data_IF_566248210506
#
_entry.id   IF_566248210506
#
_cell.length_a   1.000
_cell.length_b   1.000
_cell.length_c   1.000
_cell.angle_alpha   90.00
_cell.angle_beta   90.00
_cell.angle_gamma   90.00
#
_symmetry.space_group_name_H-M   'P 1'
#
loop_
_entity.id
_entity.type
_entity.pdbx_description
1 polymer ?
#
# COMPACT_ATOMS: atom_id res chain seq x y z
N UNK A 1 2.66 -16.72 -14.57
CA UNK A 1 3.81 -15.78 -15.28
C UNK A 1 4.82 -15.27 -14.05
N UNK A 2 5.69 -15.59 -13.71
CA UNK A 2 6.13 -15.46 -12.50
C UNK A 2 6.49 -13.78 -12.19
N UNK A 3 5.57 -12.82 -11.97
CA UNK A 3 5.93 -11.50 -11.55
C UNK A 3 7.35 -11.69 -11.12
N UNK A 4 8.00 -12.22 -10.77
CA UNK A 4 9.59 -12.60 -9.39
C UNK A 4 10.41 -12.42 -10.69
N UNK A 5 10.19 -12.55 -11.92
CA UNK A 5 11.35 -12.26 -12.78
C UNK A 5 11.72 -11.06 -13.13
N UNK A 6 11.12 -10.51 -12.75
CA UNK A 6 11.27 -8.78 -13.29
C UNK A 6 12.13 -7.93 -12.08
N UNK A 7 13.04 -7.98 -12.44
CA UNK A 7 14.59 -6.75 -10.96
C UNK A 7 13.69 -6.47 -10.04
N UNK A 8 12.52 -5.13 -10.94
CA UNK A 8 12.03 -4.24 -10.12
C UNK A 8 10.89 -4.82 -9.17
N UNK A 9 9.97 -5.45 -9.78
CA UNK A 9 8.94 -6.02 -9.06
C UNK A 9 9.27 -7.22 -8.23
N UNK A 10 9.93 -8.29 -8.67
CA UNK A 10 10.49 -9.38 -7.79
C UNK A 10 11.12 -8.75 -6.54
N UNK A 11 12.13 -7.71 -6.62
CA UNK A 11 12.37 -7.21 -5.38
C UNK A 11 11.42 -6.73 -4.39
N UNK A 12 10.38 -6.33 -4.96
CA UNK A 12 9.34 -4.97 -4.24
C UNK A 12 8.10 -6.53 -3.73
N UNK A 13 8.13 -7.50 -4.63
CA UNK A 13 7.56 -8.44 -4.04
C UNK A 13 8.05 -9.22 -2.97
N UNK A 14 9.39 -9.40 -2.65
CA UNK A 14 9.97 -10.44 -1.68
C UNK A 14 10.60 -9.58 -0.77
N UNK A 15 10.33 -8.16 -0.79
CA UNK A 15 10.19 -7.30 0.64
C UNK A 15 9.18 -7.34 1.33
N UNK A 16 8.06 -7.43 0.76
CA UNK A 16 6.61 -7.67 1.30
C UNK A 16 6.42 -8.96 2.19
N UNK A 17 7.23 -10.07 1.69
CA UNK A 17 6.64 -11.31 2.43
C UNK A 17 6.73 -11.78 3.75
N UNK A 18 7.72 -10.60 4.58
CA UNK A 18 8.31 -10.80 6.08
C UNK A 18 8.03 -9.72 6.88
N UNK A 19 7.39 -8.66 6.07
CA UNK A 19 6.81 -7.35 6.51
C UNK A 19 5.73 -7.05 7.46
N UNK A 20 5.99 -7.08 8.83
CA UNK A 20 4.58 -6.93 9.34
C UNK A 20 3.86 -5.50 8.95
N UNK A 21 4.78 -4.51 8.88
CA UNK A 21 4.14 -3.24 8.28
C UNK A 21 3.38 -3.19 6.97
N UNK A 22 3.83 -3.77 5.53
CA UNK A 22 3.52 -3.74 4.94
C UNK A 22 2.47 -4.90 5.32
N UNK A 23 1.99 -5.66 5.38
CA UNK A 23 0.76 -6.95 5.79
C UNK A 23 -0.24 -6.34 6.85
N UNK A 24 0.12 -5.26 7.55
CA UNK A 24 -0.64 -3.97 8.12
C UNK A 24 -1.43 -3.47 7.40
N UNK A 25 -0.68 -2.93 6.30
CA UNK A 25 -0.99 -1.50 5.84
C UNK A 25 -2.11 -2.55 4.62
N UNK A 26 -1.77 -3.57 3.81
CA UNK A 26 -2.81 -3.84 3.27
C UNK A 26 -4.07 -4.65 3.94
N UNK A 27 -3.92 -4.65 4.93
CA UNK A 27 -5.44 -5.09 5.85
C UNK A 27 -5.78 -3.57 5.94
N UNK A 28 -4.94 -2.54 6.05
CA UNK A 28 -5.59 -1.01 6.28
C UNK A 28 -6.24 -0.70 5.11
N UNK A 29 -5.68 -1.17 3.76
CA UNK A 29 -6.50 -0.81 2.71
C UNK A 29 -8.02 -0.93 2.40
N UNK A 30 -8.46 -2.49 3.20
CA UNK A 30 -10.13 -2.99 2.94
C UNK A 30 -10.61 -1.75 4.15
N UNK A 31 -9.99 -1.56 5.47
CA UNK A 31 -10.70 -0.97 5.98
C UNK A 31 -11.16 0.70 5.94
N UNK A 32 -9.58 1.52 5.29
CA UNK A 32 -10.13 2.77 4.43
C UNK A 32 -11.41 2.63 3.55
N UNK A 33 -11.10 1.68 2.31
CA UNK A 33 -12.22 1.73 1.87
C UNK A 33 -13.62 2.02 1.99
N UNK A 34 -13.50 0.83 3.18
CA UNK A 34 -15.04 1.07 4.34
C UNK A 34 -15.01 2.62 4.83
N UNK A 35 -14.35 2.54 5.20
CA UNK A 35 -14.77 3.91 5.79
C UNK A 35 -14.84 5.26 4.99
N UNK A 36 -14.36 5.36 4.11
CA UNK A 36 -13.86 6.09 2.43
C UNK A 36 -15.80 5.92 2.29
N UNK A 37 -16.47 5.00 2.02
CA UNK A 37 -17.78 4.36 1.46
C UNK A 37 -18.54 5.21 2.97
N UNK A 38 -18.10 4.67 3.61
CA UNK A 38 -19.02 5.25 4.86
C UNK A 38 -19.28 6.76 5.04
N UNK A 39 -18.05 7.45 4.60
CA UNK A 39 -18.26 9.42 4.63
C UNK A 39 -18.67 9.50 3.41
N UNK A 40 -18.75 9.03 2.74
CA UNK A 40 -19.22 9.27 0.84
C UNK A 40 -18.02 10.07 0.34
N UNK A 41 -18.13 10.72 -0.80
CA UNK A 41 -16.95 11.49 -1.56
C UNK A 41 -17.29 13.03 -0.76
N UNK A 42 -16.33 13.00 -0.65
CA UNK A 42 -15.62 14.41 0.40
C UNK A 42 -14.05 14.47 0.49
N UNK A 43 -14.19 15.89 1.13
CA UNK A 43 -12.59 16.19 1.31
C UNK A 43 -11.69 15.35 2.64
N UNK A 44 -12.70 15.11 3.28
CA UNK A 44 -11.42 14.11 4.15
C UNK A 44 -11.57 12.64 3.32
N UNK A 45 -12.62 12.40 2.89
CA UNK A 45 -12.08 11.05 1.87
C UNK A 45 -11.18 10.94 0.65
N UNK A 46 -11.36 11.70 0.23
CA UNK A 46 -10.04 12.15 -0.74
C UNK A 46 -8.77 12.25 0.02
N UNK A 47 -8.38 13.24 1.05
CA UNK A 47 -7.10 13.43 1.75
C UNK A 47 -7.08 11.70 2.39
N UNK A 48 -7.72 11.34 3.04
CA UNK A 48 -7.57 9.84 3.51
C UNK A 48 -7.08 9.04 2.35
N UNK A 49 -7.38 8.88 1.41
CA UNK A 49 -6.82 8.34 0.34
C UNK A 49 -5.89 8.36 -0.43
N UNK A 50 -5.33 9.60 -0.37
CA UNK A 50 -4.11 10.30 -0.60
C UNK A 50 -2.88 9.82 0.21
N UNK A 51 -3.29 10.29 1.57
CA UNK A 51 -2.13 10.15 2.28
C UNK A 51 -2.31 8.70 2.73
N UNK A 52 -3.12 7.53 2.36
CA UNK A 52 -2.68 6.34 2.59
C UNK A 52 -1.66 5.68 1.31
N UNK A 53 -2.50 6.32 0.02
CA UNK A 53 -1.71 5.73 -1.25
C UNK A 53 0.04 6.56 -0.75
N UNK A 54 0.22 7.62 -1.04
CA UNK A 54 1.78 7.96 -0.77
C UNK A 54 1.90 7.80 -0.02
N UNK A 55 1.63 7.51 1.59
CA UNK A 55 2.49 6.20 2.47
C UNK A 55 2.79 5.04 2.29
N UNK A 56 1.77 4.31 1.29
CA UNK A 56 1.98 2.84 0.80
C UNK A 56 3.37 2.92 -0.39
N UNK A 57 3.25 3.92 -1.10
CA UNK A 57 4.08 3.75 -2.19
C UNK A 57 5.53 4.10 -1.24
N UNK A 58 5.60 5.59 -0.32
CA UNK A 58 6.89 6.16 -0.04
C UNK A 58 7.08 4.79 0.87
N UNK A 59 6.75 4.01 1.61
CA UNK A 59 6.83 2.85 2.67
C UNK A 59 7.65 1.78 1.61
N UNK A 60 6.96 1.59 0.68
CA UNK A 60 7.56 0.34 -0.44
C UNK A 60 8.85 0.52 -1.15
N UNK A 61 8.70 1.81 -1.79
CA UNK A 61 9.92 2.52 -2.40
C UNK A 61 11.33 2.41 -1.38
N UNK A 62 10.72 3.01 -0.18
CA UNK A 62 12.14 2.94 0.61
C UNK A 62 12.78 1.65 0.85
N UNK A 63 11.69 0.33 1.39
CA UNK A 63 12.05 -0.34 1.74
C UNK A 63 12.66 -1.35 -0.11
N UNK A 64 12.24 -1.17 -1.26
CA UNK A 64 12.67 -1.45 -2.62
C UNK A 64 13.93 -1.17 -2.74
N UNK A 65 14.54 0.00 -2.17
CA UNK A 65 15.26 0.91 -2.52
C UNK A 65 16.40 0.26 -1.41
N UNK A 66 16.12 -0.25 -0.21
CA UNK A 66 16.84 -0.56 1.19
C UNK A 66 16.66 -2.03 1.39
#
# INVERSE_FOLDING_TARGET
MQLEEIPVIGSLLAAGADDRVFDAMLVLGPVIIIVITLLGRNLASLALAVAYTVGFSVYIGYKGIR
#
